data_IF_368915770162
#
_entry.id   IF_368915770162
#
_cell.length_a   1.000
_cell.length_b   1.000
_cell.length_c   1.000
_cell.angle_alpha   90.00
_cell.angle_beta   90.00
_cell.angle_gamma   90.00
#
_symmetry.space_group_name_H-M   'P 1'
#
loop_
_entity.id
_entity.type
_entity.pdbx_description
1 polymer ?
#
# COMPACT_ATOMS: atom_id res chain seq x y z
N UNK A 1 0.22 1.61 -22.94
CA UNK A 1 1.13 2.97 -22.75
C UNK A 1 0.26 4.18 -22.08
N UNK A 2 -0.63 4.29 -22.92
CA UNK A 2 -1.57 5.76 -22.66
C UNK A 2 -2.70 6.03 -21.18
N UNK A 3 -2.93 4.94 -20.67
CA UNK A 3 -3.74 5.14 -19.65
C UNK A 3 -2.82 4.99 -18.40
N UNK A 4 -1.94 4.44 -18.31
CA UNK A 4 -0.75 4.61 -16.64
C UNK A 4 -0.39 6.25 -16.50
N UNK A 5 0.34 6.91 -17.53
CA UNK A 5 0.25 8.26 -17.59
C UNK A 5 -0.99 9.00 -17.44
N UNK A 6 -2.25 8.91 -17.41
CA UNK A 6 -3.42 9.47 -17.35
C UNK A 6 -3.88 9.49 -15.67
N UNK A 7 -3.47 8.13 -15.28
CA UNK A 7 -3.58 7.67 -13.85
C UNK A 7 -2.33 8.53 -12.99
N UNK A 8 -1.11 8.54 -12.74
CA UNK A 8 -0.66 8.90 -13.14
C UNK A 8 -0.58 10.46 -12.31
N UNK A 9 -1.04 11.28 -13.36
CA UNK A 9 -1.25 12.45 -13.53
C UNK A 9 -2.56 13.07 -12.29
N UNK A 10 -3.60 12.37 -12.75
CA UNK A 10 -4.79 12.29 -11.12
C UNK A 10 -4.31 12.29 -9.98
N UNK A 11 -3.52 10.90 -9.94
CA UNK A 11 -2.67 10.65 -8.93
C UNK A 11 -1.98 11.87 -8.56
N UNK A 12 -1.02 12.82 -9.15
CA UNK A 12 0.07 14.04 -8.78
C UNK A 12 -1.36 15.13 -8.32
N UNK A 13 -1.75 15.76 -8.33
CA UNK A 13 -2.82 16.26 -7.61
C UNK A 13 -3.64 16.11 -6.69
N UNK A 14 -4.49 15.50 -5.98
CA UNK A 14 -5.03 15.13 -4.48
C UNK A 14 -3.30 14.78 -3.89
N UNK A 15 -2.29 13.98 -4.32
CA UNK A 15 -1.47 13.41 -3.58
C UNK A 15 0.13 14.26 -3.43
N UNK A 16 -0.39 15.51 -3.96
CA UNK A 16 0.83 16.71 -3.70
C UNK A 16 1.34 17.19 -1.97
N UNK A 17 -0.28 17.42 -0.97
CA UNK A 17 -0.04 17.23 0.03
C UNK A 17 0.41 16.13 0.75
N UNK A 18 -0.11 14.79 0.59
CA UNK A 18 0.74 13.89 1.19
C UNK A 18 2.25 13.38 0.97
N UNK A 19 2.62 13.97 -0.12
CA UNK A 19 3.73 13.23 -1.21
C UNK A 19 5.07 13.62 0.14
N UNK A 20 4.76 14.98 0.72
CA UNK A 20 5.44 15.61 1.49
C UNK A 20 5.47 14.98 3.00
N UNK A 21 4.79 13.65 3.28
CA UNK A 21 4.63 12.97 4.26
C UNK A 21 5.29 11.71 3.96
N UNK A 22 5.01 11.45 3.04
CA UNK A 22 5.43 10.14 2.18
C UNK A 22 6.83 9.88 1.88
N UNK A 23 7.63 10.98 1.51
CA UNK A 23 8.96 10.83 0.88
C UNK A 23 10.21 11.41 1.46
N UNK A 24 10.98 10.83 2.61
CA UNK A 24 11.75 11.29 3.04
C UNK A 24 13.06 10.32 2.81
N UNK A 25 12.89 9.20 2.75
CA UNK A 25 13.75 8.16 3.05
C UNK A 25 14.23 7.15 1.46
N UNK A 26 15.53 6.82 1.53
CA UNK A 26 16.50 6.59 -0.03
C UNK A 26 15.90 5.06 -0.34
N UNK A 27 14.23 4.79 -0.62
CA UNK A 27 14.27 3.28 -1.04
C UNK A 27 14.82 3.22 -2.34
N UNK A 28 15.12 1.20 -2.56
CA UNK A 28 15.61 0.60 -3.46
C UNK A 28 14.71 0.55 -4.92
N UNK A 29 13.42 0.83 -4.26
CA UNK A 29 12.71 0.83 -5.74
C UNK A 29 11.58 2.16 -5.03
N UNK A 30 10.82 2.67 -6.19
CA UNK A 30 9.61 3.91 -5.32
C UNK A 30 8.40 2.92 -4.63
N UNK A 31 7.85 1.48 -5.30
CA UNK A 31 6.94 0.62 -5.32
C UNK A 31 7.64 0.13 -4.04
N UNK A 32 8.45 0.07 -3.31
CA UNK A 32 8.90 -0.06 -2.05
C UNK A 32 8.44 1.17 -1.31
N UNK A 33 8.95 2.01 -1.45
CA UNK A 33 8.18 3.53 -0.73
C UNK A 33 6.88 3.40 -0.54
N UNK A 34 6.17 3.43 -1.94
CA UNK A 34 4.61 3.46 -2.07
C UNK A 34 3.95 2.37 -1.30
N UNK A 35 4.90 1.25 -1.14
CA UNK A 35 4.15 -0.01 -0.15
C UNK A 35 4.29 0.34 1.38
N UNK A 36 5.89 0.76 1.86
CA UNK A 36 5.90 1.14 3.42
C UNK A 36 4.79 2.33 3.68
N UNK A 37 4.36 3.22 2.86
CA UNK A 37 3.73 4.43 3.02
C UNK A 37 2.68 4.34 2.97
N UNK A 38 2.11 3.46 2.24
CA UNK A 38 0.19 3.35 2.41
C UNK A 38 -0.18 2.02 3.53
N UNK A 39 0.90 1.11 3.67
CA UNK A 39 0.93 -0.04 4.96
C UNK A 39 0.84 1.20 5.73
N UNK A 40 1.47 1.89 6.18
CA UNK A 40 2.23 2.71 7.49
C UNK A 40 0.62 3.34 7.73
N UNK A 41 -0.42 3.89 6.23
CA UNK A 41 -1.40 5.13 6.77
C UNK A 41 -2.65 3.73 6.95
N UNK A 42 -2.89 2.42 6.34
CA UNK A 42 -3.51 1.58 6.94
C UNK A 42 -3.39 1.26 8.19
N UNK A 43 -2.62 1.00 8.92
CA UNK A 43 -1.93 0.47 9.83
C UNK A 43 -2.28 1.61 11.05
N UNK A 44 -2.19 2.91 11.17
CA UNK A 44 -2.39 4.02 11.94
C UNK A 44 -3.70 4.13 11.84
N UNK A 45 -4.21 4.02 13.01
CA UNK A 45 -5.52 4.29 13.89
C UNK A 45 -5.81 5.80 13.64
N UNK A 46 -4.91 7.05 13.34
CA UNK A 46 -5.76 8.53 13.56
C UNK A 46 -5.55 9.02 12.47
N UNK A 47 -5.84 8.16 11.14
CA UNK A 47 -6.06 8.35 10.07
C UNK A 47 -7.07 9.00 9.46
N UNK A 48 -7.19 10.03 8.55
CA UNK A 48 -8.32 10.59 8.10
C UNK A 48 -8.63 9.55 6.99
N UNK A 49 -10.21 10.03 7.03
CA UNK A 49 -10.47 8.49 5.86
C UNK A 49 -10.49 9.32 4.30
N UNK A 50 -10.25 9.88 3.86
CA UNK A 50 -9.65 10.38 2.64
C UNK A 50 -7.86 9.78 2.22
N UNK A 51 -7.42 9.90 3.33
CA UNK A 51 -5.60 9.85 3.56
C UNK A 51 -5.73 7.97 3.29
N UNK A 52 -6.54 7.31 4.00
CA UNK A 52 -7.08 6.12 4.10
C UNK A 52 -7.46 5.67 2.29
N UNK A 53 -8.62 6.21 2.04
CA UNK A 53 -9.16 5.46 1.04
C UNK A 53 -7.89 6.15 -0.30
N UNK A 54 -7.33 6.92 -0.50
CA UNK A 54 -5.87 7.33 -1.23
C UNK A 54 -4.90 6.15 -1.05
N UNK A 55 -4.64 5.97 -0.07
CA UNK A 55 -3.58 4.82 0.12
C UNK A 55 -3.89 3.19 0.10
N UNK A 56 -5.32 3.16 -0.13
CA UNK A 56 -5.94 1.94 -0.23
C UNK A 56 -5.86 1.50 -1.80
N UNK A 57 -6.77 2.76 -2.56
CA UNK A 57 -6.08 3.37 -4.39
C UNK A 57 -4.49 2.22 -4.64
N UNK A 58 -4.23 3.34 -3.86
CA UNK A 58 -2.31 2.79 -4.11
C UNK A 58 -1.97 1.36 -3.66
N UNK A 59 -2.60 0.82 -2.93
CA UNK A 59 -2.30 -0.67 -2.76
C UNK A 59 -3.06 -1.48 -3.87
N UNK A 60 -4.50 -1.21 -3.98
CA UNK A 60 -4.82 -2.28 -4.72
C UNK A 60 -4.94 -2.05 -6.33
N UNK A 61 -4.71 -0.87 -6.53
CA UNK A 61 -4.90 -0.18 -8.24
C UNK A 61 -3.72 0.14 -8.86
N UNK A 62 -2.92 0.59 -7.71
CA UNK A 62 -1.39 1.00 -8.79
C UNK A 62 -0.18 0.18 -8.47
N UNK A 63 -0.29 -0.29 -7.26
CA UNK A 63 0.85 -1.76 -6.96
C UNK A 63 0.13 -2.99 -7.28
N UNK A 64 -1.65 -3.33 -7.30
CA UNK A 64 -1.81 -4.04 -8.05
C UNK A 64 -1.57 -5.60 -6.73
N UNK A 65 -1.57 -5.45 -5.07
CA UNK A 65 -0.88 -6.32 -4.50
C UNK A 65 -1.93 -7.42 -4.63
N UNK A 66 -3.45 -7.40 -4.91
CA UNK A 66 -4.24 -8.53 -4.65
C UNK A 66 -4.20 -9.40 -5.85
N UNK A 67 -4.00 -8.38 -6.80
CA UNK A 67 -4.62 -9.38 -8.54
C UNK A 67 -3.51 -9.99 -8.79
N UNK A 68 -2.21 -9.88 -8.94
CA UNK A 68 -1.10 -9.91 -9.15
C UNK A 68 0.27 -9.25 -8.38
N UNK A 69 0.75 -9.46 -7.11
CA UNK A 69 1.77 -8.82 -6.73
C UNK A 69 3.13 -8.83 -7.43
N UNK A 70 3.34 -9.73 -8.33
CA UNK A 70 4.49 -9.82 -9.01
C UNK A 70 4.13 -9.34 -10.63
N UNK A 71 3.13 -8.84 -10.95
CA UNK A 71 2.98 -8.51 -12.37
C UNK A 71 3.01 -6.98 -12.29
N UNK A 72 3.63 -5.96 -11.00
CA UNK A 72 4.23 -5.50 -10.75
C UNK A 72 5.90 -5.46 -10.47
N UNK A 73 5.94 -6.42 -11.78
CA UNK A 73 7.24 -7.17 -12.23
C UNK A 73 8.25 -7.08 -10.98
N UNK A 74 8.01 -8.77 -10.74
CA UNK A 74 8.54 -9.14 -9.61
C UNK A 74 10.79 -9.16 -9.10
N UNK A 75 10.55 -8.19 -8.74
CA UNK A 75 11.73 -7.83 -8.39
C UNK A 75 12.44 -6.74 -6.84
N UNK A 76 11.46 -6.35 -6.48
CA UNK A 76 11.51 -5.21 -5.83
C UNK A 76 11.13 -6.18 -4.10
N UNK A 77 10.30 -6.89 -3.94
CA UNK A 77 9.72 -7.77 -2.72
C UNK A 77 10.52 -8.73 -2.24
N UNK A 78 11.41 -9.30 -1.05
CA UNK A 78 12.03 -10.06 -0.98
C UNK A 78 11.43 -11.36 -0.42
N UNK A 79 12.30 -12.36 -0.69
CA UNK A 79 11.24 -14.33 -0.81
C UNK A 79 10.23 -14.07 0.64
N UNK A 80 10.56 -13.35 1.89
CA UNK A 80 9.92 -13.68 3.14
C UNK A 80 8.85 -12.79 3.42
N UNK A 81 8.45 -11.32 2.49
CA UNK A 81 7.58 -10.40 2.13
C UNK A 81 6.32 -10.71 1.97
N UNK A 82 6.70 -12.00 0.64
CA UNK A 82 5.45 -12.74 -0.49
C UNK A 82 5.01 -12.83 0.14
N UNK A 83 4.85 -13.89 1.07
CA UNK A 83 3.60 -14.33 2.17
C UNK A 83 2.99 -13.22 2.66
N UNK A 84 3.66 -12.16 3.15
CA UNK A 84 2.63 -11.29 4.38
C UNK A 84 2.29 -10.53 3.66
N UNK A 85 2.56 -10.24 2.02
CA UNK A 85 2.18 -9.14 1.24
C UNK A 85 0.28 -9.70 0.52
N UNK A 86 0.61 -11.19 0.19
CA UNK A 86 -0.41 -11.80 -0.06
C UNK A 86 -1.47 -11.82 1.07
N UNK A 87 -1.31 -11.89 2.26
CA UNK A 87 -1.97 -12.22 3.71
C UNK A 87 -2.79 -10.82 3.40
N UNK A 88 -2.16 -9.64 3.95
CA UNK A 88 -2.40 -8.26 3.73
C UNK A 88 -3.43 -7.94 2.60
N UNK A 89 -3.03 -8.18 1.49
CA UNK A 89 -3.60 -7.72 0.47
C UNK A 89 -5.53 -8.78 0.49
N UNK A 90 -5.59 -9.97 0.80
CA UNK A 90 -6.25 -10.50 0.88
C UNK A 90 -7.26 -10.39 2.10
N UNK A 91 -6.56 -9.42 3.36
CA UNK A 91 -7.83 -8.82 4.42
C UNK A 91 -8.15 -7.67 3.66
N UNK A 92 -7.22 -6.94 3.02
CA UNK A 92 -7.60 -5.78 2.69
C UNK A 92 -8.95 -5.58 1.78
N UNK A 93 -8.34 -6.47 0.88
CA UNK A 93 -9.60 -6.48 -0.36
C UNK A 93 -10.93 -6.77 0.44
N UNK A 94 -10.58 -7.76 1.58
CA UNK A 94 -12.20 -8.52 2.32
C UNK A 94 -12.83 -7.23 3.01
N UNK A 95 -12.18 -6.50 3.47
CA UNK A 95 -12.65 -5.30 4.11
C UNK A 95 -13.24 -4.42 3.31
N UNK A 96 -12.36 -3.73 2.09
CA UNK A 96 -13.11 -2.96 0.97
C UNK A 96 -14.11 -3.47 0.00
N UNK A 97 -14.34 -4.80 0.17
CA UNK A 97 -15.41 -5.84 -0.69
C UNK A 97 -15.50 -5.29 -2.17
N UNK A 98 -16.35 -4.62 -2.60
CA UNK A 98 -16.72 -4.27 -4.03
C UNK A 98 -16.78 -2.43 -3.87
N UNK A 99 -16.48 -1.86 -2.58
CA UNK A 99 -16.31 -0.26 -2.83
C UNK A 99 -15.01 -0.08 -3.56
N UNK A 100 -15.44 1.08 -4.29
CA UNK A 100 -14.55 1.93 -5.15
C UNK A 100 -12.85 1.99 -4.11
N UNK A 101 -11.58 1.64 -4.20
CA UNK A 101 -10.87 1.94 -3.53
C UNK A 101 -10.38 3.58 -2.54
N UNK A 102 -10.19 4.21 -3.65
CA UNK A 102 -9.89 5.76 -3.26
C UNK A 102 -11.28 6.54 -2.52
N UNK A 103 -12.48 5.49 -2.14
CA UNK A 103 -13.31 6.37 -1.33
C UNK A 103 -13.76 5.06 -0.29
N UNK A 104 -12.90 4.20 0.26
CA UNK A 104 -13.09 2.96 1.24
C UNK A 104 -12.81 3.64 2.53
N UNK A 105 -12.64 4.67 2.56
CA UNK A 105 -12.08 5.09 3.73
C UNK A 105 -12.93 5.29 5.05
N UNK A 106 -14.00 5.71 5.26
CA UNK A 106 -15.16 5.23 6.05
C UNK A 106 -15.23 3.88 6.40
N UNK A 107 -15.48 2.75 5.00
CA UNK A 107 -15.59 1.47 5.50
C UNK A 107 -14.90 0.67 6.08
N UNK A 108 -13.62 1.02 5.62
CA UNK A 108 -12.16 0.47 6.55
C UNK A 108 -12.16 0.96 8.07
N UNK A 109 -12.37 2.60 8.54
CA UNK A 109 -12.45 2.77 9.52
C UNK A 109 -13.84 2.18 11.11
N UNK A 110 -14.55 1.82 9.99
CA UNK A 110 -15.64 1.59 10.90
C UNK A 110 -16.04 -0.33 10.95
N UNK A 111 -14.90 -1.35 9.79
CA UNK A 111 -15.37 -2.48 9.94
C UNK A 111 -14.34 -3.01 10.85
N UNK A 112 -15.80 -3.75 11.56
CA UNK A 112 -15.27 -4.62 12.44
C UNK A 112 -13.97 -5.74 12.31
N UNK A 113 -13.65 -6.02 11.19
CA UNK A 113 -12.34 -6.66 11.11
C UNK A 113 -10.78 -5.55 10.57
N UNK A 114 -10.92 -4.49 10.65
CA UNK A 114 -9.97 -4.07 10.79
C UNK A 114 -9.15 -3.77 11.25
N UNK A 115 -8.47 -4.36 12.72
CA UNK A 115 -7.82 -4.89 13.30
C UNK A 115 -7.08 -5.91 13.08
N UNK A 116 -7.54 -7.09 11.94
CA UNK A 116 -7.01 -7.62 11.70
C UNK A 116 -5.90 -7.44 10.27
N UNK A 117 -6.71 -6.22 9.31
CA UNK A 117 -6.28 -6.01 8.40
C UNK A 117 -4.92 -5.16 9.19
N UNK A 118 -4.60 -4.27 10.07
CA UNK A 118 -3.80 -3.54 10.75
C UNK A 118 -2.54 -4.33 11.28
N UNK A 119 -2.94 -5.66 12.02
CA UNK A 119 -2.31 -6.66 12.29
C UNK A 119 -1.17 -7.31 11.38
N UNK A 120 -1.65 -7.62 10.10
CA UNK A 120 -1.00 -8.33 9.00
C UNK A 120 -0.49 -7.11 8.67
N UNK A 121 -0.71 -5.95 8.37
CA UNK A 121 -0.13 -4.60 7.70
C UNK A 121 1.03 -4.76 8.96
N UNK A 122 0.94 -4.28 10.35
CA UNK A 122 2.08 -4.39 11.04
C UNK A 122 2.97 -5.40 10.98
N UNK A 123 2.81 -6.69 10.71
CA UNK A 123 4.20 -7.75 10.54
C UNK A 123 4.59 -7.24 9.02
N UNK A 124 3.93 -6.86 8.21
CA UNK A 124 4.36 -6.81 6.36
C UNK A 124 5.48 -5.58 6.96
N UNK A 125 5.11 -4.34 7.22
CA UNK A 125 5.74 -3.14 7.99
C UNK A 125 7.21 -3.87 8.12
N UNK A 126 7.02 -4.67 9.50
CA UNK A 126 8.27 -5.21 10.31
C UNK A 126 9.19 -5.56 9.39
N UNK A 127 8.62 -6.70 8.28
CA UNK A 127 9.46 -7.58 7.55
C UNK A 127 10.24 -6.51 6.42
N UNK A 128 9.20 -4.99 5.98
CA UNK A 128 9.90 -4.28 4.93
C UNK A 128 10.99 -3.99 5.40
N UNK A 129 10.65 -3.00 6.70
CA UNK A 129 11.94 -2.59 7.93
C UNK A 129 13.50 -3.50 8.06
N UNK A 130 13.08 -4.35 8.19
CA UNK A 130 13.93 -5.31 8.50
C UNK A 130 15.05 -5.91 7.49
N UNK A 131 14.45 -5.78 5.93
CA UNK A 131 14.97 -6.48 4.67
C UNK A 131 15.57 -5.15 4.46
N UNK A 132 15.41 -3.50 4.30
CA UNK A 132 15.98 -2.58 4.58
C UNK A 132 15.49 -1.61 3.74
N UNK A 133 16.21 -0.57 3.46
CA UNK A 133 16.18 0.37 2.36
C UNK A 133 17.08 0.03 1.53
N UNK A 134 17.76 -0.71 1.49
CA UNK A 134 19.05 -1.27 1.06
C UNK A 134 19.24 -2.01 0.43
N UNK A 135 20.17 -2.86 -1.18
CA UNK A 135 19.85 -3.92 -1.63
C UNK A 135 19.40 -5.45 -1.22
N UNK A 136 18.51 -6.19 -1.56
CA UNK A 136 18.79 -7.61 -2.11
C UNK A 136 20.30 -7.59 -2.39
N UNK A 137 20.95 -8.10 -1.99
CA UNK A 137 22.04 -8.77 -2.43
C UNK A 137 22.18 -10.25 -2.77
N UNK A 138 22.37 -10.08 -4.19
CA UNK A 138 22.49 -11.42 -5.03
C UNK A 138 22.33 -12.80 -4.54
#
# INVERSE_FOLDING_TARGET
MRLRRKRQRLFNCRYAHYRDRMSDEPWLHPDRGDLYQATRVVVDERNDADLLGCCVDTLLNDLEIYDDPRQGAGSWLFPNELPLIDDFAVRLKAVVADNIPAQSGNVILTHPDIEDVREAGRTLLNAITQNGRGAPSR
#
